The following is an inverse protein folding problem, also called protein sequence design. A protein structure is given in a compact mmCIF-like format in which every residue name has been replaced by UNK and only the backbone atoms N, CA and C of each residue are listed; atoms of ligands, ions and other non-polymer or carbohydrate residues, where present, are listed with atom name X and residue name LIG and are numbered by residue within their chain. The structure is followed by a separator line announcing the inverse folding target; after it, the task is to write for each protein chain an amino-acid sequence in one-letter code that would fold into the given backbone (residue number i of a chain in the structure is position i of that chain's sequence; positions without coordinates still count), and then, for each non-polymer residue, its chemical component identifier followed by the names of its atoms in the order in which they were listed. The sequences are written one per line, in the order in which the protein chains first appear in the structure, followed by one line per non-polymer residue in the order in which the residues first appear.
data_IF_468875595589
#
_entry.id   IF_468875595589
#
_cell.length_a   1.000
_cell.length_b   1.000
_cell.length_c   1.000
_cell.angle_alpha   90.00
_cell.angle_beta   90.00
_cell.angle_gamma   90.00
#
_symmetry.space_group_name_H-M   'P 1'
#
loop_
_entity.id
_entity.type
_entity.pdbx_description
1 polymer ?
#
# COMPACT_ATOMS: atom_id res chain seq x y z
N UNK A 1 -27.91 -17.79 30.38
CA UNK A 1 -27.74 -17.35 28.01
C UNK A 1 -26.40 -17.83 27.93
N UNK A 2 -25.92 -18.26 27.11
CA UNK A 2 -24.69 -18.96 26.76
C UNK A 2 -23.51 -17.97 26.11
N UNK A 3 -22.73 -17.52 27.09
CA UNK A 3 -21.42 -16.47 26.17
C UNK A 3 -20.28 -17.75 25.41
N UNK A 4 -21.04 -17.37 24.23
CA UNK A 4 -20.12 -18.01 23.02
C UNK A 4 -18.77 -16.77 22.68
N UNK A 5 -17.52 -17.38 23.74
CA UNK A 5 -16.48 -17.09 22.96
C UNK A 5 -16.18 -17.78 21.42
N UNK A 6 -16.41 -16.50 20.00
CA UNK A 6 -15.90 -17.18 19.27
C UNK A 6 -14.24 -16.16 19.17
N UNK A 7 -13.48 -17.17 19.65
CA UNK A 7 -12.19 -17.87 19.33
C UNK A 7 -11.63 -17.17 17.68
N UNK A 8 -11.43 -16.12 17.50
CA UNK A 8 -10.53 -16.06 15.85
C UNK A 8 -9.72 -17.03 15.71
N UNK A 9 -9.80 -17.61 15.20
CA UNK A 9 -8.51 -18.17 14.77
C UNK A 9 -7.81 -18.12 13.22
N UNK A 10 -7.05 -17.23 13.51
CA UNK A 10 -6.14 -16.90 12.18
C UNK A 10 -5.43 -17.72 11.88
N UNK A 11 -5.27 -18.44 11.06
CA UNK A 11 -4.08 -19.05 9.93
C UNK A 11 -3.60 -18.50 9.14
N UNK A 12 -2.37 -18.32 9.25
CA UNK A 12 -1.27 -18.16 8.28
C UNK A 12 -1.09 -18.74 7.39
N UNK A 13 -0.49 -18.57 6.23
CA UNK A 13 -0.62 -19.45 4.71
C UNK A 13 0.36 -20.29 4.15
N UNK A 14 1.45 -19.26 4.72
CA UNK A 14 3.18 -19.63 4.92
C UNK A 14 3.06 -19.56 3.18
N UNK A 15 2.54 -18.41 2.89
CA UNK A 15 3.24 -18.00 1.22
C UNK A 15 4.33 -16.96 1.55
N UNK A 16 5.36 -17.42 0.84
CA UNK A 16 5.96 -16.44 0.67
C UNK A 16 6.03 -15.23 -0.19
N UNK A 17 7.03 -13.77 0.82
CA UNK A 17 6.35 -12.32 0.04
C UNK A 17 6.94 -12.81 -1.55
N UNK A 18 6.49 -11.68 -2.24
CA UNK A 18 6.59 -11.58 -3.96
C UNK A 18 6.39 -10.44 -3.97
N UNK A 19 6.64 -9.91 -5.02
CA UNK A 19 5.89 -8.35 -5.87
C UNK A 19 4.44 -9.14 -6.48
N UNK A 20 3.94 -7.79 -6.00
CA UNK A 20 2.40 -8.07 -6.35
C UNK A 20 1.52 -8.65 -5.09
N UNK A 21 2.01 -9.17 -4.29
CA UNK A 21 1.50 -9.80 -3.18
C UNK A 21 1.36 -9.27 -2.11
N UNK A 22 0.22 -9.24 -1.45
CA UNK A 22 -1.11 -8.34 -0.73
C UNK A 22 -0.48 -8.87 0.95
N UNK A 23 0.18 -8.55 1.74
CA UNK A 23 0.39 -8.39 3.13
C UNK A 23 -1.04 -7.98 3.96
N UNK A 24 -1.80 -8.58 4.94
CA UNK A 24 -3.17 -8.08 5.36
C UNK A 24 -2.95 -8.55 7.23
N UNK A 25 -2.77 -7.19 7.34
CA UNK A 25 -2.96 -7.44 8.65
C UNK A 25 -3.95 -8.32 9.97
N UNK A 26 -3.51 -8.75 10.75
CA UNK A 26 -4.01 -9.56 11.42
C UNK A 26 -5.28 -8.59 12.31
N UNK A 27 -6.18 -9.00 12.32
CA UNK A 27 -7.33 -8.16 13.26
C UNK A 27 -6.64 -7.66 14.44
N UNK A 28 -5.66 -8.36 15.24
CA UNK A 28 -5.80 -8.03 16.29
C UNK A 28 -4.17 -7.15 16.22
N UNK A 29 -3.60 -6.99 15.22
CA UNK A 29 -2.22 -6.30 15.16
C UNK A 29 -2.45 -4.86 15.53
N UNK A 30 -2.06 -4.60 16.64
CA UNK A 30 -1.53 -3.23 17.31
C UNK A 30 -0.73 -2.25 16.93
N UNK A 31 -0.38 -1.50 15.95
CA UNK A 31 0.59 -1.44 15.13
C UNK A 31 -0.17 0.29 14.58
N UNK A 32 -0.03 1.31 14.88
CA UNK A 32 -0.13 2.56 14.22
C UNK A 32 -0.57 2.53 12.74
N UNK A 33 0.19 2.09 12.28
CA UNK A 33 0.52 2.51 10.74
C UNK A 33 -0.40 0.87 9.96
N UNK A 34 -0.25 -0.04 10.88
CA UNK A 34 -0.08 -1.20 10.09
C UNK A 34 -1.37 -2.01 10.58
N UNK A 35 -1.77 -2.12 11.58
CA UNK A 35 -3.61 -2.00 11.97
C UNK A 35 -4.58 -1.91 11.25
N UNK A 36 -5.46 -3.22 10.91
CA UNK A 36 -6.26 -2.69 9.89
C UNK A 36 -5.92 -2.66 8.33
N UNK A 37 -4.52 -2.71 8.41
CA UNK A 37 -3.94 -2.41 6.93
C UNK A 37 -4.07 -3.64 5.50
N UNK A 38 -3.83 -3.59 4.61
CA UNK A 38 -3.47 -4.23 2.98
C UNK A 38 -2.86 -3.56 2.72
N UNK A 39 -1.10 -3.82 2.29
CA UNK A 39 -0.14 -3.37 1.85
C UNK A 39 0.42 -4.31 1.02
N UNK A 40 0.52 -3.54 -0.30
CA UNK A 40 1.14 -3.89 -1.63
C UNK A 40 2.12 -3.69 -1.67
N UNK A 41 3.32 -5.57 -1.80
CA UNK A 41 4.42 -5.35 -2.23
C UNK A 41 4.78 -5.17 -3.68
N UNK A 42 5.58 -3.68 -3.69
CA UNK A 42 6.13 -3.10 -4.77
C UNK A 42 7.67 -3.80 -4.81
N UNK A 43 8.85 -4.03 -4.25
CA UNK A 43 9.50 -4.42 -3.93
C UNK A 43 9.74 -6.00 -3.31
N UNK A 44 10.30 -6.96 -3.51
CA UNK A 44 10.97 -7.72 -2.79
C UNK A 44 12.37 -8.77 -3.57
N UNK A 45 13.29 -8.56 -2.56
CA UNK A 45 14.59 -9.45 -3.21
C UNK A 45 15.01 -10.26 -1.54
N UNK A 46 14.71 -11.39 -1.96
CA UNK A 46 15.13 -12.66 -0.85
C UNK A 46 16.60 -11.80 0.29
N UNK A 47 17.28 -10.91 0.09
CA UNK A 47 18.65 -10.62 0.34
C UNK A 47 18.48 -9.38 1.12
N UNK A 48 17.84 -8.03 0.16
CA UNK A 48 17.55 -7.08 0.20
C UNK A 48 16.18 -6.62 1.10
N UNK A 49 15.65 -7.50 1.01
CA UNK A 49 14.40 -6.90 1.98
C UNK A 49 13.10 -7.06 0.96
N UNK A 50 12.02 -6.15 1.38
CA UNK A 50 11.35 -5.92 0.60
C UNK A 50 10.39 -4.66 0.78
N UNK A 51 9.59 -3.94 -0.25
CA UNK A 51 9.22 -2.62 -0.05
C UNK A 51 7.54 -2.58 -0.33
N UNK A 52 6.86 -1.95 0.27
CA UNK A 52 4.99 -2.03 -0.34
C UNK A 52 4.87 -0.56 0.25
N UNK A 53 3.19 -0.56 0.33
CA UNK A 53 2.23 0.70 0.18
C UNK A 53 1.23 0.09 0.93
N UNK A 54 0.86 1.29 1.70
CA UNK A 54 -0.71 0.67 2.27
C UNK A 54 -1.93 1.19 1.36
N UNK A 55 -2.48 0.22 1.03
CA UNK A 55 -3.49 0.83 0.17
C UNK A 55 -4.87 1.10 0.70
N UNK A 56 -5.04 0.90 1.95
CA UNK A 56 -6.71 1.07 2.59
C UNK A 56 -6.72 1.74 3.55
N UNK A 57 -5.73 3.43 4.02
CA UNK A 57 -5.79 4.22 4.82
C UNK A 57 -5.75 5.48 4.15
N UNK A 58 -6.98 6.14 3.37
CA UNK A 58 -7.25 7.22 3.01
C UNK A 58 -6.71 8.24 3.99
N UNK A 59 -5.83 9.15 3.60
CA UNK A 59 -6.07 10.76 4.53
C UNK A 59 -7.16 11.54 4.00
N UNK A 60 -6.93 12.68 5.09
CA UNK A 60 -8.34 13.84 4.90
C UNK A 60 -7.84 15.11 4.01
N UNK A 61 -6.39 14.93 3.84
CA UNK A 61 -5.90 16.03 2.70
C UNK A 61 -6.15 15.74 1.14
N UNK A 62 -6.26 16.14 -0.15
CA UNK A 62 -6.30 15.93 -1.18
C UNK A 62 -5.02 16.20 -1.97
N UNK A 63 -4.82 15.93 -3.16
CA UNK A 63 -3.47 15.68 -3.38
C UNK A 63 -3.36 17.26 -4.08
N UNK A 64 -4.40 18.29 -4.43
CA UNK A 64 -4.06 19.27 -4.26
C UNK A 64 -3.54 19.74 -3.21
N UNK A 65 -3.90 20.49 -2.22
CA UNK A 65 -3.97 20.94 -1.03
C UNK A 65 -2.61 20.57 -0.56
N UNK A 66 -1.47 19.18 -0.93
CA UNK A 66 -0.61 18.65 -0.40
C UNK A 66 0.10 19.48 -2.18
N UNK A 67 0.06 19.67 -3.16
CA UNK A 67 0.74 19.59 -4.02
C UNK A 67 0.52 20.67 -4.66
N UNK A 68 0.19 22.15 -4.07
CA UNK A 68 0.13 23.43 -4.09
C UNK A 68 0.69 23.76 -5.49
N UNK A 69 2.27 23.51 -6.01
CA UNK A 69 2.58 23.70 -6.86
C UNK A 69 2.65 22.96 -8.00
N UNK A 70 2.10 22.25 -8.53
CA UNK A 70 1.66 20.97 -9.89
C UNK A 70 0.02 21.90 -10.65
N UNK A 71 0.71 22.18 -11.66
CA UNK A 71 -0.33 22.41 -12.77
C UNK A 71 -1.64 21.19 -13.08
N UNK A 72 -1.39 20.45 -12.01
CA UNK A 72 -2.13 19.29 -12.13
C UNK A 72 -3.69 19.56 -11.61
N UNK A 73 -4.69 19.65 -12.39
CA UNK A 73 -5.91 19.92 -11.90
C UNK A 73 -6.83 18.56 -11.36
N UNK A 74 -6.80 17.77 -10.80
CA UNK A 74 -6.70 16.48 -11.03
C UNK A 74 -6.59 16.33 -9.68
N UNK A 75 -8.09 15.16 -8.99
CA UNK A 75 -8.42 15.84 -7.54
C UNK A 75 -8.25 13.98 -7.52
N UNK A 76 -7.10 13.54 -7.02
CA UNK A 76 -6.63 12.10 -6.75
C UNK A 76 -6.76 11.88 -4.94
N UNK A 77 -7.89 10.87 -4.78
CA UNK A 77 -6.95 10.10 -3.17
C UNK A 77 -6.19 9.62 -3.04
N UNK A 78 -5.55 10.74 -1.92
CA UNK A 78 -4.38 10.57 -1.02
C UNK A 78 -4.61 8.99 0.09
N UNK A 79 -3.59 8.48 -0.07
CA UNK A 79 -3.44 7.54 1.00
C UNK A 79 -1.96 7.46 1.93
N UNK A 80 -2.17 7.16 3.11
CA UNK A 80 -1.08 7.42 3.78
C UNK A 80 -0.02 5.87 3.30
N UNK A 81 1.15 5.83 2.81
CA UNK A 81 1.84 4.59 2.16
C UNK A 81 2.12 4.19 3.57
N UNK A 82 3.26 4.37 4.02
CA UNK A 82 3.80 3.79 5.06
C UNK A 82 4.45 4.75 6.27
N UNK A 83 5.30 4.03 7.42
CA UNK A 83 5.97 5.08 8.01
C UNK A 83 7.00 5.44 7.60
N UNK A 84 7.84 5.28 6.28
CA UNK A 84 8.78 5.41 6.11
C UNK A 84 8.60 6.47 4.59
N UNK A 85 9.76 7.34 4.35
CA UNK A 85 9.68 8.62 3.61
C UNK A 85 8.14 9.05 2.94
N UNK A 86 7.42 9.32 4.07
CA UNK A 86 6.28 10.49 3.99
C UNK A 86 6.18 11.66 3.09
N UNK A 87 7.41 12.22 2.82
CA UNK A 87 7.70 13.31 2.22
C UNK A 87 7.64 12.58 0.29
N UNK A 88 7.73 11.43 0.00
CA UNK A 88 7.93 10.79 -1.20
C UNK A 88 6.48 10.64 -1.32
N UNK A 89 6.02 10.88 -3.06
CA UNK A 89 4.82 10.29 -3.98
C UNK A 89 4.95 8.94 -4.36
N UNK A 90 4.00 8.00 -4.17
CA UNK A 90 4.13 6.37 -5.23
C UNK A 90 2.43 6.27 -5.63
N UNK A 91 3.03 6.45 -6.86
CA UNK A 91 1.93 6.46 -7.76
C UNK A 91 1.81 5.25 -8.26
N UNK A 92 0.16 4.56 -8.30
CA UNK A 92 -0.43 3.42 -8.72
C UNK A 92 -1.29 3.62 -9.63
N UNK A 93 -0.98 3.21 -10.75
CA UNK A 93 -1.57 3.04 -12.34
C UNK A 93 -1.35 1.90 -13.08
N UNK A 94 -2.72 2.25 -14.34
CA UNK A 94 -2.66 1.52 -15.19
C UNK A 94 -2.20 1.91 -16.50
N UNK A 95 -1.11 2.81 -16.78
CA UNK A 95 -0.52 3.50 -17.89
C UNK A 95 0.37 3.15 -18.39
N UNK A 96 1.15 2.04 -17.73
CA UNK A 96 2.47 1.14 -18.22
C UNK A 96 3.57 2.18 -18.55
N UNK A 97 4.02 2.04 -20.19
CA UNK A 97 5.18 2.67 -20.94
C UNK A 97 4.43 4.22 -21.34
N UNK A 98 3.61 4.45 -21.32
CA UNK A 98 3.14 5.63 -21.62
C UNK A 98 3.66 6.98 -20.66
N UNK A 99 3.84 5.83 -18.84
CA UNK A 99 4.49 6.33 -17.56
C UNK A 99 6.10 6.11 -17.86
N UNK A 100 7.08 7.21 -18.44
CA UNK A 100 8.75 6.69 -18.43
C UNK A 100 9.48 6.11 -17.00
N UNK A 101 9.89 5.29 -16.68
CA UNK A 101 10.08 4.81 -15.80
C UNK A 101 9.28 3.94 -14.27
N UNK A 102 8.46 3.66 -15.28
CA UNK A 102 7.17 2.70 -14.50
C UNK A 102 7.53 1.27 -14.42
N UNK A 103 7.05 0.57 -13.20
CA UNK A 103 7.83 -0.69 -13.14
C UNK A 103 6.22 -1.54 -12.73
N UNK A 104 6.32 -2.48 -13.85
CA UNK A 104 5.18 -3.10 -13.56
C UNK A 104 4.87 -4.23 -12.48
N UNK A 105 4.13 -4.24 -11.25
CA UNK A 105 3.88 -4.94 -9.80
C UNK A 105 2.86 -6.13 -10.22
N UNK A 106 2.08 -6.51 -10.99
CA UNK A 106 0.90 -7.48 -11.51
C UNK A 106 0.79 -6.95 -12.98
N UNK A 107 0.26 -7.79 -13.90
CA UNK A 107 -0.06 -7.43 -14.98
C UNK A 107 -1.05 -6.19 -15.00
N UNK A 108 -0.49 -5.06 -15.70
CA UNK A 108 -1.50 -3.75 -15.85
C UNK A 108 -1.93 -3.14 -14.68
N UNK A 109 -0.64 -3.22 -13.71
CA UNK A 109 -1.09 -2.45 -12.23
C UNK A 109 0.80 -2.11 -12.53
N UNK A 110 0.83 -0.93 -12.44
CA UNK A 110 2.05 -0.04 -12.61
C UNK A 110 2.37 0.77 -11.47
N UNK A 111 3.96 1.18 -11.26
CA UNK A 111 3.78 1.96 -10.04
C UNK A 111 5.42 2.82 -10.17
N UNK A 112 5.24 3.80 -9.96
CA UNK A 112 6.24 4.84 -9.82
C UNK A 112 6.40 5.79 -8.64
N UNK A 113 7.79 6.27 -8.58
CA UNK A 113 7.86 6.97 -6.81
C UNK A 113 8.10 8.45 -7.71
N UNK A 114 7.84 9.42 -7.51
CA UNK A 114 7.50 10.85 -7.37
C UNK A 114 8.08 11.92 -6.26
#
# INVERSE_FOLDING_TARGET
MMNKEYKLKIKRNDIEPTIGRVLVAEPTTYDFFFSRSIVLLLEHEDREGSAGVILNKKISDNFKDIYNKSKIKADFPLYLGGPVDTNKLFVLHRLGDIIPKSFEVIPGLWWEAM
#
